data_IF_892571956553
#
_entry.id   IF_892571956553
#
_cell.length_a   1.000
_cell.length_b   1.000
_cell.length_c   1.000
_cell.angle_alpha   90.00
_cell.angle_beta   90.00
_cell.angle_gamma   90.00
#
_symmetry.space_group_name_H-M   'P 1'
#
loop_
_entity.id
_entity.type
_entity.pdbx_description
1 polymer ?
#
# COMPACT_ATOMS: atom_id res chain seq x y z
N UNK A 1 1.04 -8.79 23.60
CA UNK A 1 0.25 -7.60 23.40
C UNK A 1 -0.98 -8.74 22.93
N UNK A 2 -1.74 -9.20 24.41
CA UNK A 2 -3.34 -9.86 23.57
C UNK A 2 -4.18 -9.48 22.73
N UNK A 3 -4.85 -10.30 21.99
CA UNK A 3 -6.18 -9.96 20.67
C UNK A 3 -6.57 -8.69 20.86
N UNK A 4 -7.12 -8.88 21.92
CA UNK A 4 -8.54 -7.43 22.49
C UNK A 4 -7.40 -6.30 22.09
N UNK A 5 -5.73 -6.07 23.13
CA UNK A 5 -5.70 -4.89 23.18
C UNK A 5 -5.10 -4.98 21.72
N UNK A 6 -5.08 -5.78 20.88
CA UNK A 6 -4.11 -5.36 19.26
C UNK A 6 -5.10 -4.94 18.58
N UNK A 7 -6.82 -5.59 18.99
CA UNK A 7 -7.65 -4.73 18.31
C UNK A 7 -7.81 -3.53 18.32
N UNK A 8 -8.20 -3.14 19.69
CA UNK A 8 -8.02 -2.05 20.38
C UNK A 8 -7.43 -0.54 19.72
N UNK A 9 -6.10 -1.07 19.80
CA UNK A 9 -4.79 -0.41 19.39
C UNK A 9 -5.18 -0.13 17.41
N UNK A 10 -5.44 -1.36 16.49
CA UNK A 10 -5.50 -1.05 15.77
C UNK A 10 -7.15 -0.40 15.05
N UNK A 11 -7.78 -0.48 15.75
CA UNK A 11 -9.11 0.44 15.73
C UNK A 11 -8.65 1.93 16.25
N UNK A 12 -8.26 2.21 17.14
CA UNK A 12 -7.93 3.40 17.83
C UNK A 12 -7.04 4.30 16.43
N UNK A 13 -5.84 3.41 15.97
CA UNK A 13 -5.36 4.02 15.13
C UNK A 13 -5.77 4.63 14.00
N UNK A 14 -7.08 3.79 13.58
CA UNK A 14 -7.51 4.17 12.34
C UNK A 14 -8.25 5.61 12.61
N UNK A 15 -8.76 5.71 14.09
CA UNK A 15 -9.54 7.30 14.49
C UNK A 15 -8.42 7.95 14.69
N UNK A 16 -7.37 7.80 15.09
CA UNK A 16 -6.43 8.51 15.18
C UNK A 16 -5.76 9.45 13.46
N UNK A 17 -6.02 8.85 12.45
CA UNK A 17 -6.06 9.24 10.61
C UNK A 17 -6.84 10.16 10.77
N UNK A 18 -8.12 10.16 11.51
CA UNK A 18 -8.76 11.29 11.03
C UNK A 18 -8.91 12.42 12.14
N UNK A 19 -7.93 12.52 13.01
CA UNK A 19 -8.26 13.06 14.15
C UNK A 19 -7.48 15.00 13.66
N UNK A 20 -8.34 15.96 13.81
CA UNK A 20 -7.65 17.15 12.88
C UNK A 20 -8.42 17.33 11.63
N UNK A 21 -8.95 16.16 11.03
CA UNK A 21 -10.06 16.31 9.41
C UNK A 21 -11.49 16.97 9.54
N UNK A 22 -11.50 18.60 9.17
CA UNK A 22 -12.56 18.68 8.92
C UNK A 22 -13.82 17.84 8.45
N UNK A 23 -15.02 17.99 8.82
CA UNK A 23 -16.10 17.47 8.35
C UNK A 23 -16.09 17.00 6.73
N UNK A 24 -15.80 18.04 5.90
CA UNK A 24 -15.57 17.87 4.29
C UNK A 24 -14.25 17.38 3.93
N UNK A 25 -12.99 17.22 5.10
CA UNK A 25 -12.12 16.59 4.00
C UNK A 25 -12.55 15.05 4.10
N UNK A 26 -13.70 14.37 5.25
CA UNK A 26 -13.49 13.19 5.65
C UNK A 26 -14.79 12.69 4.42
N UNK A 27 -15.39 13.14 3.72
CA UNK A 27 -15.78 13.21 2.64
C UNK A 27 -15.62 12.88 0.92
N UNK A 28 -14.64 13.57 0.87
CA UNK A 28 -13.63 13.68 -0.26
C UNK A 28 -13.63 12.20 -1.40
N UNK A 29 -13.76 12.09 -2.55
CA UNK A 29 -13.36 11.30 -3.34
C UNK A 29 -13.08 11.76 -4.22
N UNK A 30 -11.24 11.83 -4.53
CA UNK A 30 -10.76 12.35 -5.49
C UNK A 30 -10.59 12.00 -7.01
N UNK A 31 -10.91 10.43 -6.76
CA UNK A 31 -11.73 9.33 -8.05
C UNK A 31 -11.89 8.15 -7.76
N UNK A 32 -12.31 7.73 -8.88
CA UNK A 32 -13.52 6.59 -8.72
C UNK A 32 -12.99 5.34 -8.45
N UNK A 33 -11.22 5.16 -7.82
CA UNK A 33 -10.70 4.77 -7.21
C UNK A 33 -10.47 4.97 -5.30
N UNK A 34 -10.73 6.28 -5.30
CA UNK A 34 -10.62 6.39 -3.94
C UNK A 34 -12.24 6.40 -3.34
N UNK A 35 -11.60 5.79 -1.90
CA UNK A 35 -12.84 6.37 -0.99
C UNK A 35 -12.80 7.45 -0.02
N UNK A 36 -14.17 7.78 0.55
CA UNK A 36 -13.66 9.18 2.09
C UNK A 36 -13.67 8.60 2.54
N UNK A 37 -12.85 8.89 3.47
CA UNK A 37 -12.18 8.48 5.13
C UNK A 37 -13.02 8.09 5.37
N UNK A 38 -14.27 8.78 5.77
CA UNK A 38 -15.71 8.30 6.45
C UNK A 38 -15.91 6.77 6.26
N UNK A 39 -15.92 6.83 4.83
CA UNK A 39 -16.37 5.42 3.88
C UNK A 39 -15.26 4.50 4.54
N UNK A 40 -14.05 5.00 4.90
CA UNK A 40 -12.80 3.38 5.26
C UNK A 40 -13.80 3.21 6.62
N UNK A 41 -13.88 4.32 7.40
CA UNK A 41 -14.16 3.74 8.49
C UNK A 41 -15.60 3.04 9.32
N UNK A 42 -16.37 3.00 8.61
CA UNK A 42 -17.73 2.83 8.23
C UNK A 42 -17.68 1.19 7.66
N UNK A 43 -16.54 0.84 6.53
CA UNK A 43 -15.89 -0.17 6.23
C UNK A 43 -15.71 -1.18 6.74
N UNK A 44 -14.75 -0.87 7.72
CA UNK A 44 -13.77 -1.62 8.56
C UNK A 44 -15.02 -2.08 9.40
N UNK A 45 -15.87 -1.55 10.20
CA UNK A 45 -16.75 -1.86 11.43
C UNK A 45 -18.06 -3.22 10.44
N UNK A 46 -18.21 -2.45 9.40
CA UNK A 46 -19.38 -3.47 8.71
C UNK A 46 -18.44 -4.67 8.42
N UNK A 47 -17.10 -4.63 8.36
CA UNK A 47 -16.58 -5.86 8.08
C UNK A 47 -16.31 -7.19 9.46
N UNK A 48 -16.50 -6.38 10.46
CA UNK A 48 -16.33 -6.71 11.71
C UNK A 48 -17.91 -7.29 12.39
N UNK A 49 -18.81 -6.50 11.70
CA UNK A 49 -20.37 -6.80 12.01
C UNK A 49 -20.42 -7.96 11.49
N UNK A 50 -20.46 -7.51 10.04
CA UNK A 50 -21.12 -8.69 8.83
C UNK A 50 -20.51 -10.16 8.66
N UNK A 51 -18.89 -10.30 9.31
CA UNK A 51 -18.53 -11.57 9.56
C UNK A 51 -18.60 -11.79 10.88
N UNK A 52 -18.42 -11.41 11.99
CA UNK A 52 -18.00 -11.69 13.27
C UNK A 52 -19.18 -11.85 14.46
N UNK A 53 -19.98 -10.69 13.94
CA UNK A 53 -21.27 -10.52 15.41
C UNK A 53 -23.11 -10.75 14.60
N UNK A 54 -22.76 -11.60 13.72
CA UNK A 54 -24.51 -11.52 12.85
C UNK A 54 -25.20 -12.46 13.77
N UNK A 55 -24.28 -13.31 14.38
CA UNK A 55 -24.83 -14.43 15.64
C UNK A 55 -24.84 -13.62 16.96
N UNK A 56 -23.97 -12.85 17.45
CA UNK A 56 -24.50 -12.43 18.83
C UNK A 56 -25.40 -11.55 18.78
N UNK A 57 -26.55 -12.43 20.01
CA UNK A 57 -27.49 -11.67 20.42
C UNK A 57 -27.48 -10.37 21.72
N UNK A 58 -26.72 -10.20 21.85
CA UNK A 58 -26.08 -8.79 22.57
C UNK A 58 -25.74 -7.67 21.50
N UNK A 59 -25.44 -8.25 20.91
CA UNK A 59 -25.13 -7.35 19.49
C UNK A 59 -26.32 -6.20 19.30
N UNK A 60 -26.47 -4.66 18.47
CA UNK A 60 -27.24 -4.15 18.40
C UNK A 60 -26.82 -3.41 17.10
N UNK A 61 -27.02 -4.55 16.07
CA UNK A 61 -26.48 -3.89 14.35
C UNK A 61 -27.07 -2.86 14.25
N UNK A 62 -26.39 -2.17 13.00
CA UNK A 62 -26.43 -0.94 12.32
C UNK A 62 -28.00 -1.07 11.48
N UNK A 63 -28.47 -0.28 10.85
CA UNK A 63 -29.50 -0.12 10.03
C UNK A 63 -29.10 -1.24 8.81
N UNK A 64 -30.41 -1.60 8.41
CA UNK A 64 -29.92 -2.65 7.57
C UNK A 64 -29.23 -2.35 6.25
N UNK A 65 -29.64 -0.94 5.92
CA UNK A 65 -29.15 -0.40 4.75
C UNK A 65 -27.60 -0.19 4.52
N UNK A 66 -27.19 0.02 6.05
CA UNK A 66 -25.84 0.44 5.81
C UNK A 66 -24.63 -0.78 5.18
N UNK A 67 -25.11 -1.84 5.55
CA UNK A 67 -24.70 -3.28 5.09
C UNK A 67 -24.70 -3.25 3.28
N UNK A 68 -25.54 -2.36 2.76
CA UNK A 68 -25.20 -2.36 1.46
C UNK A 68 -24.80 -1.06 0.91
N UNK A 69 -24.68 -0.05 1.63
CA UNK A 69 -23.97 1.07 1.62
C UNK A 69 -22.26 0.76 2.07
N UNK A 70 -21.38 -0.09 2.17
CA UNK A 70 -20.39 -0.30 3.29
C UNK A 70 -20.21 -1.33 2.71
N UNK A 71 -20.61 -2.62 2.20
CA UNK A 71 -20.22 -4.05 1.68
C UNK A 71 -19.02 -2.91 0.08
N UNK A 72 -18.08 -3.50 0.20
CA UNK A 72 -16.78 -2.67 -0.78
C UNK A 72 -17.70 -3.46 -2.03
N UNK A 73 -17.65 -5.07 -2.17
CA UNK A 73 -17.54 -5.92 -3.45
C UNK A 73 -18.05 -7.27 -3.23
N UNK A 74 -18.13 -7.43 -2.07
CA UNK A 74 -19.05 -8.97 -1.51
C UNK A 74 -20.24 -9.40 -2.68
N UNK A 75 -20.48 -9.98 -3.61
CA UNK A 75 -21.62 -10.04 -4.55
C UNK A 75 -22.66 -10.96 -3.14
N UNK A 76 -21.85 -11.92 -3.43
CA UNK A 76 -22.41 -13.05 -2.42
C UNK A 76 -23.33 -12.59 -0.87
N UNK A 77 -23.16 -11.60 -0.44
CA UNK A 77 -23.46 -10.60 0.46
C UNK A 77 -24.94 -9.84 0.16
N UNK A 78 -24.47 -9.08 -0.96
CA UNK A 78 -25.54 -8.22 -1.82
C UNK A 78 -25.25 -7.52 -2.66
N UNK A 79 -25.39 -6.42 -3.05
CA UNK A 79 -25.32 -5.63 -4.19
C UNK A 79 -24.44 -3.83 -3.83
N UNK A 80 -23.37 -3.97 -3.31
CA UNK A 80 -23.13 -2.58 -3.21
C UNK A 80 -23.04 -1.49 -3.51
N UNK A 81 -23.43 -0.39 -3.10
CA UNK A 81 -23.35 1.22 -3.59
C UNK A 81 -22.06 0.91 -4.53
N UNK A 82 -22.11 1.91 -5.77
CA UNK A 82 -21.20 1.87 -6.57
C UNK A 82 -20.13 2.65 -5.81
N UNK A 83 -19.01 2.05 -6.02
CA UNK A 83 -17.63 2.48 -6.05
C UNK A 83 -17.57 4.47 -6.09
N UNK A 84 -18.08 4.41 -7.53
CA UNK A 84 -17.43 5.98 -7.84
C UNK A 84 -18.94 6.89 -7.19
N UNK A 85 -19.54 6.32 -6.63
CA UNK A 85 -20.58 7.21 -5.71
C UNK A 85 -20.16 7.24 -4.31
N UNK A 86 -18.85 6.84 -3.87
CA UNK A 86 -18.92 6.63 -2.58
C UNK A 86 -19.11 8.30 -1.77
N UNK A 87 -18.48 9.17 -2.51
CA UNK A 87 -18.13 10.63 -1.93
C UNK A 87 -20.11 11.74 -2.19
N UNK A 88 -20.86 11.02 -2.73
CA UNK A 88 -22.24 11.29 -2.73
C UNK A 88 -23.13 11.14 -1.02
N UNK A 89 -22.46 10.54 -0.16
CA UNK A 89 -23.14 9.83 0.77
C UNK A 89 -22.99 10.59 2.00
N UNK A 90 -23.37 11.47 2.07
CA UNK A 90 -24.06 13.24 2.92
C UNK A 90 -24.36 12.28 4.35
N UNK A 91 -24.92 10.87 4.07
CA UNK A 91 -25.44 10.38 5.50
C UNK A 91 -24.92 8.58 5.11
N UNK A 92 -24.48 7.87 6.51
CA UNK A 92 -24.93 8.74 7.68
C UNK A 92 -23.28 9.56 7.80
N UNK A 93 -24.02 10.45 8.47
CA UNK A 93 -22.57 11.63 9.82
C UNK A 93 -21.86 10.66 10.10
N UNK A 94 -20.79 11.81 10.13
CA UNK A 94 -19.01 10.68 11.07
C UNK A 94 -19.56 10.60 12.45
N UNK A 95 -20.41 11.08 13.06
CA UNK A 95 -20.49 10.70 14.39
C UNK A 95 -21.80 9.46 14.51
N UNK A 96 -22.52 9.38 13.40
CA UNK A 96 -23.08 7.81 13.64
C UNK A 96 -22.54 6.92 13.28
N UNK A 97 -21.49 7.17 12.60
CA UNK A 97 -20.52 5.74 12.17
C UNK A 97 -19.08 5.68 13.21
N UNK A 98 -19.25 7.00 13.63
CA UNK A 98 -18.45 6.48 15.13
C UNK A 98 -19.27 5.69 16.22
N UNK A 99 -20.15 6.18 16.52
CA UNK A 99 -21.19 5.17 17.63
C UNK A 99 -20.87 4.05 17.19
N UNK A 100 -21.40 3.62 15.64
CA UNK A 100 -21.34 2.11 15.26
C UNK A 100 -20.27 1.50 15.58
N UNK A 101 -19.12 2.05 14.96
CA UNK A 101 -18.00 2.19 15.49
C UNK A 101 -17.61 1.61 17.25
N UNK A 102 -18.08 2.32 17.60
CA UNK A 102 -17.94 1.65 19.60
C UNK A 102 -18.61 0.54 19.74
N UNK A 103 -20.23 0.43 19.27
CA UNK A 103 -20.88 -0.61 19.71
C UNK A 103 -20.16 -2.35 18.89
N UNK A 104 -19.72 -1.88 17.90
CA UNK A 104 -19.24 -3.47 17.56
C UNK A 104 -17.88 -3.37 18.22
N UNK A 105 -16.52 -2.42 18.54
CA UNK A 105 -15.54 -2.31 19.54
C UNK A 105 -16.31 -3.44 20.63
N UNK A 106 -17.13 -2.80 21.38
CA UNK A 106 -17.56 -3.59 22.65
C UNK A 106 -17.97 -4.70 22.25
N UNK A 107 -18.55 -5.32 21.75
CA UNK A 107 -19.22 -6.61 21.16
C UNK A 107 -17.56 -7.78 20.76
N UNK A 108 -17.01 -7.07 19.71
CA UNK A 108 -15.89 -7.48 19.50
C UNK A 108 -14.95 -7.97 20.49
N UNK A 109 -14.94 -7.12 21.60
CA UNK A 109 -14.28 -7.41 22.77
C UNK A 109 -14.41 -8.47 23.94
N UNK A 110 -16.17 -8.76 23.64
CA UNK A 110 -16.27 -9.85 24.41
C UNK A 110 -16.22 -10.77 23.50
N UNK A 111 -16.20 -11.27 22.48
CA UNK A 111 -15.69 -12.17 21.85
C UNK A 111 -14.66 -13.00 21.71
N UNK A 112 -13.49 -11.58 21.44
CA UNK A 112 -12.39 -12.08 21.67
C UNK A 112 -11.81 -12.18 23.20
N UNK A 113 -12.54 -11.88 24.31
CA UNK A 113 -12.46 -12.75 25.30
C UNK A 113 -12.85 -14.16 25.73
N UNK A 114 -14.35 -14.58 25.11
CA UNK A 114 -14.26 -15.63 25.11
C UNK A 114 -13.80 -16.76 24.36
N UNK A 115 -12.69 -16.45 23.32
CA UNK A 115 -12.23 -16.88 22.37
C UNK A 115 -11.06 -17.17 22.80
N UNK A 116 -10.44 -16.13 23.61
CA UNK A 116 -9.42 -15.89 24.31
C UNK A 116 -9.28 -17.16 26.01
N UNK A 117 -10.35 -17.25 26.32
CA UNK A 117 -10.94 -17.82 27.39
C UNK A 117 -10.90 -19.59 26.87
N UNK A 118 -11.35 -19.91 25.89
CA UNK A 118 -11.68 -21.08 24.99
C UNK A 118 -10.91 -21.62 24.70
N UNK A 119 -9.10 -21.38 24.68
CA UNK A 119 -8.39 -21.94 24.55
C UNK A 119 -7.56 -21.69 23.12
N UNK A 120 -8.18 -20.16 22.67
CA UNK A 120 -7.73 -19.75 21.63
C UNK A 120 -7.21 -20.80 19.99
N UNK A 121 -5.91 -20.74 19.44
CA UNK A 121 -5.55 -21.56 18.50
C UNK A 121 -6.08 -23.10 19.22
N UNK A 122 -5.93 -23.70 20.12
CA UNK A 122 -6.26 -25.02 20.30
C UNK A 122 -7.57 -25.28 20.79
N UNK A 123 -8.39 -24.26 20.60
CA UNK A 123 -9.71 -24.29 20.81
C UNK A 123 -10.63 -25.40 19.28
N UNK A 124 -11.81 -25.84 19.61
CA UNK A 124 -12.69 -25.97 18.09
C UNK A 124 -12.69 -25.68 17.38
N UNK A 125 -12.95 -26.23 16.21
CA UNK A 125 -12.60 -25.62 14.64
C UNK A 125 -13.16 -24.77 14.49
N UNK A 126 -14.78 -24.36 15.43
CA UNK A 126 -15.20 -23.14 14.79
C UNK A 126 -14.40 -22.03 15.81
N UNK A 127 -14.01 -22.11 17.05
CA UNK A 127 -13.21 -20.92 17.51
C UNK A 127 -12.07 -20.47 16.52
N UNK A 128 -11.41 -21.75 16.10
CA UNK A 128 -10.02 -20.99 15.35
C UNK A 128 -11.08 -20.42 13.99
N UNK A 129 -11.96 -20.51 13.18
CA UNK A 129 -12.12 -20.27 12.09
C UNK A 129 -12.46 -18.22 12.91
N UNK A 130 -13.61 -17.92 13.67
CA UNK A 130 -13.83 -17.27 13.94
C UNK A 130 -12.40 -16.49 14.29
N UNK A 131 -11.87 -17.03 15.08
CA UNK A 131 -10.00 -16.24 15.11
C UNK A 131 -9.14 -16.47 14.11
N UNK A 132 -9.02 -16.89 12.89
CA UNK A 132 -8.78 -16.69 11.51
C UNK A 132 -10.04 -15.23 10.85
N UNK A 133 -10.92 -14.76 11.00
CA UNK A 133 -11.66 -14.12 10.66
C UNK A 133 -11.09 -13.07 11.75
N UNK A 134 -11.01 -12.81 12.47
CA UNK A 134 -10.84 -11.74 13.57
C UNK A 134 -9.35 -11.28 13.17
N UNK A 135 -8.35 -12.02 12.76
CA UNK A 135 -6.97 -12.01 12.37
C UNK A 135 -7.48 -10.99 10.81
N UNK A 136 -7.94 -12.15 9.96
CA UNK A 136 -8.33 -11.23 8.85
C UNK A 136 -8.82 -9.81 8.86
N UNK A 137 -9.94 -9.45 9.64
CA UNK A 137 -10.52 -8.03 10.13
C UNK A 137 -9.16 -7.31 10.48
N UNK A 138 -8.98 -7.64 11.40
CA UNK A 138 -7.36 -6.49 11.84
C UNK A 138 -6.65 -6.09 10.40
N UNK A 139 -5.75 -7.54 10.15
CA UNK A 139 -5.22 -7.17 9.04
C UNK A 139 -6.00 -6.18 7.25
N UNK A 140 -7.12 -6.55 7.48
CA UNK A 140 -8.21 -5.68 6.62
C UNK A 140 -8.34 -4.46 6.77
N UNK A 141 -8.17 -4.33 8.28
CA UNK A 141 -8.37 -2.59 8.74
C UNK A 141 -7.19 -1.99 8.82
N UNK A 142 -5.97 -2.37 8.65
CA UNK A 142 -4.52 -2.03 8.48
C UNK A 142 -4.32 -1.95 6.94
N UNK A 143 -4.94 -2.58 6.04
CA UNK A 143 -5.14 -2.11 5.04
C UNK A 143 -5.73 -0.92 4.34
N UNK A 144 -7.17 -0.57 4.81
CA UNK A 144 -7.67 0.66 4.91
C UNK A 144 -7.31 1.26 5.48
N UNK A 145 -5.97 1.81 6.67
CA UNK A 145 -5.94 2.72 7.40
C UNK A 145 -4.54 3.22 6.09
N UNK A 146 -4.11 2.58 5.08
CA UNK A 146 -2.91 2.72 4.34
C UNK A 146 -3.71 3.31 3.30
N UNK A 147 -4.57 2.93 2.55
CA UNK A 147 -5.60 3.31 1.55
C UNK A 147 -6.16 4.96 1.84
N UNK A 148 -6.57 5.32 3.13
CA UNK A 148 -7.04 6.21 3.61
C UNK A 148 -6.48 7.36 3.81
N UNK A 149 -4.93 7.23 4.07
CA UNK A 149 -4.71 8.35 3.30
C UNK A 149 -3.90 8.39 1.95
N UNK A 150 -3.94 7.63 1.33
CA UNK A 150 -3.48 7.73 -0.06
C UNK A 150 -4.32 8.72 -1.12
N UNK A 151 -5.92 7.78 -0.28
CA UNK A 151 -7.13 8.35 -0.66
C UNK A 151 -7.09 9.98 -0.20
N UNK A 152 -6.82 10.54 1.09
CA UNK A 152 -6.99 11.53 1.32
C UNK A 152 -5.62 12.59 0.57
N UNK A 153 -4.52 11.86 0.06
CA UNK A 153 -3.57 12.50 -0.68
C UNK A 153 -4.12 12.81 -1.80
N UNK A 154 -4.81 12.30 -2.69
CA UNK A 154 -5.45 12.67 -3.73
C UNK A 154 -6.40 13.68 -4.20
N UNK A 155 -7.15 13.72 -2.74
CA UNK A 155 -8.33 14.62 -2.53
C UNK A 155 -7.82 16.26 -2.53
N UNK A 156 -6.65 16.21 -1.78
CA UNK A 156 -6.13 17.37 -0.78
C UNK A 156 -5.20 18.01 -2.15
N UNK A 157 -4.71 16.72 -3.00
CA UNK A 157 -3.73 17.23 -4.41
C UNK A 157 -4.31 17.95 -5.13
N UNK A 158 -5.86 17.83 -5.30
CA UNK A 158 -6.73 18.35 -6.23
C UNK A 158 -7.27 19.41 -5.98
N UNK A 159 -7.19 19.57 -4.91
CA UNK A 159 -7.89 21.07 -4.42
C UNK A 159 -6.80 22.31 -4.59
N UNK A 160 -7.27 23.18 -5.21
CA UNK A 160 -6.50 24.74 -5.66
C UNK A 160 -6.02 25.43 -4.47
N UNK A 161 -6.43 25.26 -2.89
CA UNK A 161 -5.90 25.49 -2.01
C UNK A 161 -4.53 24.57 -1.47
N UNK A 162 -4.70 23.45 -1.92
CA UNK A 162 -3.12 22.46 -1.91
C UNK A 162 -3.01 22.27 0.05
N UNK A 163 -4.69 21.89 0.54
CA UNK A 163 -4.43 21.84 1.97
C UNK A 163 -4.00 20.36 2.29
N UNK A 164 -3.11 20.44 3.47
CA UNK A 164 -1.98 19.75 4.24
C UNK A 164 -2.34 18.86 5.44
N UNK A 165 -2.39 17.79 5.32
CA UNK A 165 -2.94 16.77 6.20
C UNK A 165 -1.93 16.89 7.46
N UNK A 166 -0.62 16.96 7.44
CA UNK A 166 0.10 17.41 8.85
C UNK A 166 1.39 18.16 8.06
N UNK A 167 1.07 19.49 8.25
CA UNK A 167 1.81 20.55 7.87
C UNK A 167 3.31 20.57 8.52
N UNK A 168 4.37 20.58 7.81
CA UNK A 168 5.39 20.56 8.16
C UNK A 168 5.26 21.74 8.94
N UNK A 169 6.33 22.29 10.33
CA UNK A 169 6.93 23.09 11.13
C UNK A 169 7.00 24.29 10.40
N UNK A 170 6.80 25.36 10.14
CA UNK A 170 7.01 26.45 9.80
C UNK A 170 8.82 26.64 9.73
N UNK A 171 9.59 26.35 10.86
CA UNK A 171 11.32 26.27 10.56
C UNK A 171 11.56 25.60 9.46
N UNK A 172 10.92 24.36 9.13
CA UNK A 172 11.72 23.53 8.01
C UNK A 172 11.65 23.87 6.51
N UNK A 173 10.11 25.03 6.33
CA UNK A 173 10.09 25.64 4.97
C UNK A 173 11.12 26.25 4.48
N UNK A 174 11.40 27.19 5.60
CA UNK A 174 12.83 28.32 4.92
C UNK A 174 13.99 28.12 4.98
N UNK A 175 14.17 27.07 5.74
CA UNK A 175 15.26 26.21 5.67
C UNK A 175 15.83 25.22 4.21
N UNK A 176 14.52 24.69 3.99
CA UNK A 176 14.64 23.89 2.91
C UNK A 176 14.78 24.88 1.59
N UNK A 177 14.14 25.90 1.55
CA UNK A 177 14.10 26.93 0.38
C UNK A 177 15.25 27.85 0.28
N UNK A 178 16.44 27.68 1.94
CA UNK A 178 17.49 28.57 1.88
C UNK A 178 19.00 27.90 1.96
N UNK A 179 18.64 26.91 2.83
CA UNK A 179 20.14 26.45 3.34
C UNK A 179 19.78 24.81 3.38
N UNK A 180 19.64 23.89 2.13
CA UNK A 180 19.98 22.41 2.20
C UNK A 180 21.37 22.84 1.72
N UNK A 181 22.42 21.91 2.99
CA UNK A 181 23.82 21.91 2.35
C UNK A 181 23.76 21.26 0.44
N UNK A 182 24.63 21.54 -0.13
CA UNK A 182 24.79 20.94 -1.47
C UNK A 182 24.17 19.52 -1.91
N UNK A 183 23.36 19.22 -2.02
CA UNK A 183 22.74 17.49 -2.05
C UNK A 183 24.04 16.78 -2.40
N UNK A 184 24.18 16.42 -1.14
CA UNK A 184 25.40 15.07 -1.54
C UNK A 184 25.08 14.06 -2.80
N UNK A 185 25.33 13.77 -3.56
CA UNK A 185 24.81 13.51 -4.97
C UNK A 185 24.51 11.65 -4.23
N UNK A 186 23.86 11.01 -4.59
CA UNK A 186 23.22 10.25 -4.18
C UNK A 186 23.84 8.57 -4.43
N UNK A 187 24.04 7.77 -3.62
CA UNK A 187 25.13 6.54 -3.67
C UNK A 187 24.65 6.62 -4.73
N UNK A 188 25.78 5.49 -5.85
CA UNK A 188 26.05 5.40 -6.76
C UNK A 188 24.76 3.94 -6.88
N UNK A 189 24.09 3.79 -7.66
CA UNK A 189 23.19 2.36 -7.49
C UNK A 189 23.95 1.34 -7.33
N UNK A 190 24.25 0.38 -6.18
CA UNK A 190 24.41 -0.46 -6.39
C UNK A 190 23.99 -2.44 -6.67
N UNK A 191 24.48 -2.96 -6.94
CA UNK A 191 23.86 -4.29 -7.49
C UNK A 191 23.47 -5.66 -6.59
N UNK A 192 23.06 -5.80 -5.69
CA UNK A 192 22.81 -7.31 -5.26
C UNK A 192 22.81 -8.35 -5.86
N UNK A 193 23.48 -9.50 -6.40
CA UNK A 193 23.67 -10.42 -7.25
C UNK A 193 23.51 -11.44 -6.44
N UNK A 194 22.59 -12.61 -7.48
CA UNK A 194 22.14 -13.66 -6.75
C UNK A 194 22.22 -14.86 -7.80
N UNK A 195 23.18 -16.06 -7.56
CA UNK A 195 23.32 -17.22 -8.66
C UNK A 195 22.36 -18.33 -9.29
N UNK A 196 21.30 -17.79 -8.92
CA UNK A 196 19.98 -18.34 -9.20
C UNK A 196 19.83 -19.91 -8.52
N UNK A 197 18.76 -20.34 -8.95
CA UNK A 197 18.39 -21.63 -8.48
C UNK A 197 17.15 -21.75 -8.13
N UNK A 198 17.26 -22.98 -7.53
CA UNK A 198 15.54 -23.44 -7.01
C UNK A 198 15.27 -22.60 -5.66
N UNK A 199 14.43 -21.93 -5.54
CA UNK A 199 14.03 -20.97 -4.49
C UNK A 199 12.24 -21.47 -3.81
N UNK A 200 12.39 -21.44 -2.92
CA UNK A 200 10.79 -21.43 -2.63
C UNK A 200 9.89 -20.18 -2.33
N UNK A 201 8.89 -19.83 -2.76
CA UNK A 201 7.83 -18.74 -2.82
C UNK A 201 6.74 -18.70 -2.21
N UNK A 202 6.09 -17.86 -1.67
CA UNK A 202 5.31 -17.84 -0.65
C UNK A 202 5.05 -18.19 0.37
N UNK A 203 4.15 -18.36 1.30
CA UNK A 203 3.82 -18.08 3.10
C UNK A 203 4.61 -19.95 3.64
N UNK A 204 5.00 -19.55 4.46
CA UNK A 204 5.58 -20.72 5.37
C UNK A 204 5.54 -20.54 6.44
N UNK A 205 5.17 -21.40 7.72
CA UNK A 205 4.91 -21.05 8.41
C UNK A 205 3.75 -21.21 9.20
N UNK A 206 3.56 -20.53 10.97
CA UNK A 206 2.49 -20.66 11.44
C UNK A 206 2.74 -18.71 11.15
N UNK A 207 1.41 -18.12 11.43
CA UNK A 207 0.81 -17.11 11.95
C UNK A 207 0.07 -16.63 10.67
N UNK A 208 -0.29 -15.17 10.52
CA UNK A 208 -1.44 -14.69 9.94
C UNK A 208 -0.61 -14.39 8.35
N UNK A 209 -1.68 -14.59 7.20
CA UNK A 209 -0.88 -14.61 5.71
C UNK A 209 -2.40 -14.44 5.07
N UNK A 210 -2.36 -13.48 3.82
CA UNK A 210 -4.03 -13.47 3.15
C UNK A 210 -3.63 -14.91 1.96
N UNK A 211 -4.78 -15.37 1.66
CA UNK A 211 -4.84 -16.79 1.00
C UNK A 211 -3.76 -16.74 0.03
N UNK A 212 -4.04 -15.10 -0.74
CA UNK A 212 -2.96 -14.81 -1.75
C UNK A 212 -1.38 -15.56 -1.53
N UNK A 213 -0.68 -15.23 -0.50
CA UNK A 213 0.50 -15.85 -0.65
C UNK A 213 0.59 -16.98 -0.56
N UNK A 214 -0.27 -17.74 -0.45
CA UNK A 214 -0.60 -19.34 -0.30
C UNK A 214 -0.70 -20.12 -1.32
N UNK A 215 -0.37 -21.39 -1.92
CA UNK A 215 0.28 -21.97 -0.98
C UNK A 215 1.78 -22.07 -1.20
N UNK A 216 2.73 -21.91 -0.49
CA UNK A 216 4.14 -21.81 -0.89
C UNK A 216 4.61 -23.21 -1.92
N UNK A 217 5.35 -22.70 -3.01
CA UNK A 217 5.79 -23.59 -4.24
C UNK A 217 7.56 -23.31 -4.37
N UNK A 218 7.81 -24.28 -5.22
CA UNK A 218 9.20 -24.11 -5.75
C UNK A 218 9.29 -22.75 -7.30
N UNK A 219 10.29 -21.86 -7.30
CA UNK A 219 10.23 -21.37 -8.64
C UNK A 219 11.63 -21.52 -8.62
N UNK A 220 12.08 -21.29 -10.19
CA UNK A 220 13.71 -21.65 -10.80
C UNK A 220 14.13 -20.10 -11.07
N UNK A 221 14.90 -19.27 -10.48
CA UNK A 221 15.67 -18.48 -11.04
C UNK A 221 16.84 -18.44 -11.66
N UNK A 222 16.76 -18.04 -13.07
CA UNK A 222 17.68 -17.39 -13.23
C UNK A 222 18.82 -16.71 -12.73
N UNK A 223 20.33 -16.66 -12.80
CA UNK A 223 21.23 -15.42 -12.23
C UNK A 223 20.80 -14.35 -12.62
N UNK A 224 20.45 -13.28 -11.76
CA UNK A 224 20.40 -11.80 -11.53
C UNK A 224 20.90 -11.21 -10.81
N UNK A 225 20.95 -9.83 -10.95
CA UNK A 225 21.39 -8.41 -9.59
C UNK A 225 19.96 -7.97 -9.75
N UNK A 226 19.74 -7.33 -8.84
CA UNK A 226 18.86 -6.11 -7.91
C UNK A 226 19.28 -5.12 -7.53
N UNK A 227 19.37 -4.07 -7.58
CA UNK A 227 19.62 -2.41 -7.11
C UNK A 227 19.74 -2.94 -5.75
N UNK A 228 20.40 -2.28 -4.88
CA UNK A 228 20.89 -2.12 -3.52
C UNK A 228 19.56 -1.10 -2.91
N UNK A 229 19.48 0.13 -3.48
CA UNK A 229 18.56 0.54 -3.24
C UNK A 229 17.32 1.49 -4.32
N UNK A 230 16.30 1.80 -4.16
CA UNK A 230 15.19 2.25 -4.87
C UNK A 230 15.63 3.71 -5.91
N UNK A 231 15.26 3.50 -6.62
CA UNK A 231 15.31 4.70 -8.08
C UNK A 231 14.80 5.99 -6.99
N UNK A 232 15.78 7.18 -7.13
CA UNK A 232 15.65 8.45 -6.46
C UNK A 232 14.78 9.26 -7.31
N UNK A 233 14.42 10.12 -7.14
CA UNK A 233 13.76 11.52 -7.93
C UNK A 233 14.42 12.37 -8.95
N UNK A 234 15.71 12.52 -8.49
CA UNK A 234 17.13 12.86 -9.28
C UNK A 234 17.28 11.95 -10.69
N UNK A 235 17.68 10.98 -9.84
CA UNK A 235 17.47 9.98 -11.14
C UNK A 235 16.28 10.03 -12.10
N UNK A 236 15.10 9.75 -11.87
CA UNK A 236 14.10 9.86 -12.63
C UNK A 236 13.55 11.37 -13.35
N UNK A 237 14.22 12.27 -12.89
CA UNK A 237 14.40 13.84 -13.47
C UNK A 237 15.24 13.46 -14.58
N UNK A 238 16.49 12.95 -14.60
CA UNK A 238 17.33 12.36 -15.78
C UNK A 238 16.72 11.36 -17.04
N UNK A 239 15.49 10.89 -16.42
CA UNK A 239 14.59 10.04 -17.32
C UNK A 239 13.76 11.02 -18.09
N UNK A 240 13.04 11.80 -17.25
CA UNK A 240 12.19 12.88 -18.07
C UNK A 240 13.33 14.06 -18.55
N UNK A 241 14.16 14.57 -18.24
CA UNK A 241 15.03 15.64 -19.13
C UNK A 241 15.74 14.94 -20.71
N UNK A 242 15.80 13.66 -20.94
CA UNK A 242 16.22 12.70 -21.66
C UNK A 242 14.90 12.28 -22.85
N UNK A 243 13.74 12.65 -22.55
CA UNK A 243 12.89 12.89 -23.61
C UNK A 243 11.52 11.11 -22.79
N UNK A 244 12.07 10.72 -21.74
CA UNK A 244 11.41 9.48 -20.73
C UNK A 244 9.91 9.10 -21.62
N UNK A 245 9.18 10.48 -21.52
CA UNK A 245 7.80 10.58 -21.75
C UNK A 245 7.46 11.09 -22.85
N UNK A 246 8.69 10.78 -23.83
CA UNK A 246 8.38 11.33 -25.60
C UNK A 246 8.59 10.08 -26.73
N UNK A 247 9.78 9.62 -25.95
CA UNK A 247 10.16 8.33 -26.67
C UNK A 247 9.23 7.23 -26.52
N UNK A 248 8.20 6.59 -27.46
CA UNK A 248 7.50 5.55 -26.88
C UNK A 248 8.49 3.82 -27.38
N UNK A 249 9.50 4.23 -27.35
CA UNK A 249 10.51 2.81 -27.79
C UNK A 249 10.71 2.40 -25.79
N UNK A 250 10.45 3.27 -24.84
CA UNK A 250 10.75 3.04 -23.31
C UNK A 250 9.78 1.99 -23.11
N UNK A 251 8.03 2.22 -24.00
CA UNK A 251 6.96 2.12 -23.35
C UNK A 251 6.27 0.99 -23.55
N UNK A 252 5.74 0.24 -23.43
CA UNK A 252 4.57 -1.28 -23.45
C UNK A 252 3.38 -0.18 -24.36
N UNK A 253 3.16 -0.86 -25.29
CA UNK A 253 2.17 -0.20 -26.32
C UNK A 253 0.85 0.29 -25.15
N UNK A 254 0.37 -0.56 -24.69
CA UNK A 254 -1.04 0.40 -23.64
C UNK A 254 -0.46 1.46 -22.86
N UNK A 255 0.98 1.33 -22.06
CA UNK A 255 1.35 2.52 -21.17
C UNK A 255 1.23 3.82 -22.48
N UNK A 256 1.71 3.26 -23.63
CA UNK A 256 2.35 4.56 -24.74
C UNK A 256 0.35 5.26 -25.07
N UNK A 257 -0.25 4.37 -25.33
CA UNK A 257 -1.69 4.94 -25.62
C UNK A 257 -2.31 5.57 -24.19
N UNK A 258 -1.84 4.95 -22.90
CA UNK A 258 -2.62 5.31 -21.84
C UNK A 258 -1.55 6.97 -21.06
N UNK A 259 -0.71 6.94 -21.19
CA UNK A 259 0.00 8.23 -20.77
C UNK A 259 -0.50 9.23 -22.00
N UNK A 260 -0.45 9.01 -23.30
CA UNK A 260 -0.62 9.68 -24.17
C UNK A 260 -2.36 10.16 -24.25
N UNK A 261 -3.30 9.73 -24.26
CA UNK A 261 -4.50 9.90 -23.81
C UNK A 261 -5.28 10.65 -22.55
N UNK A 262 -3.99 10.26 -21.15
CA UNK A 262 -3.95 10.63 -20.30
C UNK A 262 -3.42 12.26 -19.71
N UNK A 263 -2.21 12.48 -20.91
CA UNK A 263 -1.59 13.38 -20.98
C UNK A 263 -0.16 13.28 -19.60
N UNK A 264 -0.03 12.38 -19.37
CA UNK A 264 1.23 12.32 -18.32
C UNK A 264 2.39 12.47 -18.86
N UNK A 265 3.12 13.67 -17.92
CA UNK A 265 4.33 13.65 -18.79
C UNK A 265 5.17 13.80 -17.42
N UNK A 266 4.81 13.01 -16.28
CA UNK A 266 6.04 13.09 -14.98
C UNK A 266 4.51 12.47 -13.50
N UNK A 267 5.90 11.75 -12.60
CA UNK A 267 4.86 11.44 -11.22
C UNK A 267 3.99 12.54 -11.26
N UNK A 268 2.43 11.46 -10.64
CA UNK A 268 1.53 11.96 -10.53
C UNK A 268 1.38 13.76 -9.52
N UNK A 269 1.91 13.43 -8.36
CA UNK A 269 1.84 14.45 -7.46
C UNK A 269 3.51 15.53 -7.72
N UNK A 270 4.19 15.49 -8.65
CA UNK A 270 5.04 16.34 -9.00
C UNK A 270 4.10 17.59 -9.47
N UNK A 271 4.84 18.83 -9.36
CA UNK A 271 4.33 20.08 -9.50
C UNK A 271 5.40 20.97 -10.38
N UNK A 272 5.12 21.58 -11.39
CA UNK A 272 5.89 22.43 -12.22
C UNK A 272 4.93 23.71 -12.49
N UNK A 273 6.04 25.00 -11.82
CA UNK A 273 5.30 26.37 -11.63
C UNK A 273 5.64 26.96 -13.10
N UNK A 274 6.43 26.40 -13.84
CA UNK A 274 6.99 27.07 -14.99
C UNK A 274 8.11 26.83 -15.36
N UNK A 275 9.45 26.36 -14.17
CA UNK A 275 10.33 26.78 -14.17
C UNK A 275 11.12 25.19 -13.71
N UNK A 276 10.87 24.39 -13.73
CA UNK A 276 10.20 23.12 -14.33
C UNK A 276 9.82 22.53 -13.14
N UNK A 277 10.25 20.93 -12.84
CA UNK A 277 9.48 19.79 -11.81
C UNK A 277 10.50 19.88 -10.43
N UNK A 278 10.29 20.93 -9.79
CA UNK A 278 10.92 21.36 -8.45
C UNK A 278 10.19 20.97 -7.20
N UNK A 279 8.82 20.67 -7.33
CA UNK A 279 8.17 20.94 -6.74
C UNK A 279 7.18 19.16 -6.38
N UNK A 280 6.91 19.12 -5.42
CA UNK A 280 6.18 18.04 -4.95
C UNK A 280 4.76 17.69 -4.35
N UNK A 281 3.58 17.23 -4.12
CA UNK A 281 2.81 18.09 -3.13
C UNK A 281 2.41 16.80 -2.28
N UNK A 282 2.64 16.66 -1.18
CA UNK A 282 2.71 15.53 -0.41
C UNK A 282 1.28 15.88 0.88
N UNK A 283 1.39 14.46 1.43
CA UNK A 283 0.61 14.87 3.24
C UNK A 283 0.72 15.69 3.83
N UNK A 284 2.28 16.32 3.59
CA UNK A 284 2.73 17.74 4.13
C UNK A 284 2.00 18.79 3.76
N UNK A 285 1.65 18.55 2.55
CA UNK A 285 1.46 19.80 1.76
C UNK A 285 2.38 20.35 0.39
N UNK A 286 2.48 21.21 -0.32
CA UNK A 286 3.50 21.63 -0.87
C UNK A 286 5.35 21.66 -0.32
N UNK A 287 5.83 20.29 -0.84
CA UNK A 287 7.38 20.64 -0.50
C UNK A 287 8.25 20.52 -1.70
N UNK A 288 9.29 21.49 -1.53
CA UNK A 288 10.73 20.73 -2.64
C UNK A 288 10.73 19.62 -2.66
N UNK A 289 11.15 19.17 -4.10
CA UNK A 289 11.33 17.89 -4.62
C UNK A 289 12.57 17.39 -4.24
N UNK A 290 12.96 16.30 -3.54
CA UNK A 290 14.31 16.12 -3.01
C UNK A 290 15.06 15.21 -3.20
N UNK A 291 15.96 15.21 -4.30
CA UNK A 291 16.68 14.89 -5.23
C UNK A 291 16.91 13.47 -4.99
N UNK A 292 17.14 12.95 -3.49
CA UNK A 292 18.14 11.67 -3.52
C UNK A 292 16.65 10.87 -2.80
N UNK A 293 15.98 11.59 -2.65
CA UNK A 293 14.45 10.74 -1.76
C UNK A 293 14.20 9.86 -3.49
N UNK A 294 13.68 8.59 -2.73
CA UNK A 294 13.35 7.56 -3.54
C UNK A 294 11.80 8.12 -4.67
N UNK A 295 11.71 7.96 -5.70
CA UNK A 295 10.80 8.42 -6.66
C UNK A 295 9.28 7.74 -6.71
N UNK A 296 8.38 8.14 -6.35
CA UNK A 296 6.88 7.81 -6.05
C UNK A 296 6.10 8.04 -6.62
N UNK A 297 4.65 7.43 -6.29
CA UNK A 297 3.85 7.67 -7.18
C UNK A 297 3.77 7.10 -8.84
N UNK A 298 4.32 6.55 -8.88
CA UNK A 298 4.33 6.01 -10.37
C UNK A 298 3.35 4.03 -10.89
N UNK A 299 3.08 4.86 -12.18
CA UNK A 299 2.22 3.75 -12.65
C UNK A 299 3.45 2.63 -12.93
N UNK A 300 2.81 1.47 -13.00
CA UNK A 300 3.62 0.23 -13.37
C UNK A 300 4.53 0.36 -14.81
N UNK A 301 3.48 1.22 -15.96
CA UNK A 301 4.20 1.77 -16.74
C UNK A 301 5.54 2.34 -17.24
N UNK A 302 4.97 3.62 -16.40
CA UNK A 302 6.29 4.55 -15.93
C UNK A 302 7.27 4.11 -15.19
N UNK A 303 7.20 3.36 -14.08
CA UNK A 303 8.53 2.28 -13.50
C UNK A 303 8.73 1.29 -14.45
N UNK A 304 8.36 0.53 -15.29
CA UNK A 304 8.76 -0.64 -16.61
C UNK A 304 9.28 0.64 -17.56
N UNK A 305 8.95 1.97 -18.02
CA UNK A 305 9.64 2.50 -18.94
C UNK A 305 11.05 3.11 -18.69
N UNK A 306 10.96 3.69 -17.51
CA UNK A 306 12.08 3.70 -16.67
C UNK A 306 13.13 3.07 -16.47
N UNK A 307 12.74 1.45 -16.32
CA UNK A 307 13.76 0.76 -16.05
C UNK A 307 14.38 0.24 -17.35
N UNK A 308 13.55 0.44 -18.36
CA UNK A 308 14.13 -0.12 -19.79
C UNK A 308 15.16 1.45 -20.69
N UNK A 309 14.49 2.05 -20.49
CA UNK A 309 15.81 3.61 -20.68
C UNK A 309 16.69 3.24 -19.82
N UNK A 310 16.89 2.78 -18.35
CA UNK A 310 18.20 2.40 -17.53
C UNK A 310 18.75 1.26 -17.87
N UNK A 311 18.42 0.69 -19.49
CA UNK A 311 18.59 -0.43 -19.79
C UNK A 311 18.69 -1.41 -18.75
N UNK A 312 17.81 -1.64 -17.65
CA UNK A 312 17.21 -2.84 -16.92
C UNK A 312 16.17 -3.25 -17.08
N UNK A 313 15.44 -3.88 -16.31
CA UNK A 313 13.89 -4.30 -15.90
C UNK A 313 13.24 -4.25 -14.49
N UNK A 314 11.77 -4.23 -14.26
CA UNK A 314 11.92 -4.78 -13.07
C UNK A 314 12.10 -5.88 -12.73
N UNK A 315 12.12 -6.51 -11.03
CA UNK A 315 12.43 -7.90 -10.63
C UNK A 315 10.95 -8.23 -10.91
N UNK A 316 10.64 -9.77 -11.18
CA UNK A 316 9.97 -10.86 -10.29
C UNK A 316 9.82 -10.52 -9.01
N UNK A 317 8.35 -11.41 -9.08
CA UNK A 317 8.36 -11.07 -7.59
C UNK A 317 8.62 -11.90 -6.57
N UNK A 318 9.49 -13.20 -7.08
CA UNK A 318 10.08 -14.11 -6.80
C UNK A 318 11.74 -14.24 -6.62
N UNK A 319 12.14 -12.97 -7.69
CA UNK A 319 13.53 -12.32 -7.24
C UNK A 319 13.44 -11.37 -6.25
N UNK A 320 12.31 -10.66 -5.90
CA UNK A 320 12.21 -9.85 -5.06
C UNK A 320 12.44 -10.59 -3.64
N UNK A 321 11.44 -11.36 -3.30
CA UNK A 321 10.92 -12.09 -2.41
C UNK A 321 12.59 -13.33 -1.55
N UNK A 322 13.66 -13.50 -2.60
CA UNK A 322 14.44 -13.72 -2.37
C UNK A 322 15.30 -13.06 -2.14
N UNK A 323 15.41 -11.76 -1.87
CA UNK A 323 16.21 -10.44 -2.00
C UNK A 323 15.68 -10.49 -0.42
N UNK A 324 14.31 -10.13 -0.06
CA UNK A 324 13.78 -9.77 1.05
C UNK A 324 13.90 -10.34 2.09
N UNK A 325 14.68 -12.00 2.05
CA UNK A 325 14.99 -12.64 2.70
C UNK A 325 16.51 -12.55 3.53
N UNK A 326 16.85 -11.96 2.63
CA UNK A 326 18.93 -10.65 2.95
C UNK A 326 18.77 -10.10 3.30
N UNK A 327 17.71 -9.39 3.50
CA UNK A 327 17.26 -7.74 4.33
C UNK A 327 16.89 -8.20 5.48
N UNK A 328 17.29 -7.01 6.25
CA UNK A 328 16.94 -6.58 7.47
C UNK A 328 15.38 -6.60 7.57
N UNK A 329 14.41 -7.36 8.47
CA UNK A 329 12.96 -7.28 8.07
C UNK A 329 12.25 -5.96 8.75
N UNK A 330 12.83 -4.90 9.74
CA UNK A 330 12.12 -4.22 10.18
C UNK A 330 12.95 -3.17 9.55
N UNK A 331 13.93 -2.74 8.70
CA UNK A 331 14.58 -1.31 8.01
C UNK A 331 14.03 -0.80 7.45
N UNK A 332 12.69 -0.33 7.80
CA UNK A 332 11.91 0.35 7.00
C UNK A 332 11.59 2.07 7.58
N UNK A 333 11.16 2.52 6.56
CA UNK A 333 9.97 3.51 7.25
C UNK A 333 8.52 2.89 7.04
N UNK A 334 7.86 3.26 7.96
CA UNK A 334 6.35 2.49 8.33
C UNK A 334 5.38 4.15 8.51
N UNK A 335 4.30 3.74 8.57
CA UNK A 335 3.11 4.44 9.28
C UNK A 335 3.88 5.20 10.12
N UNK A 336 3.95 6.53 10.55
CA UNK A 336 4.36 7.18 11.45
C UNK A 336 3.24 8.66 11.40
N UNK A 337 2.80 9.38 11.85
CA UNK A 337 2.00 10.66 11.20
C UNK A 337 2.59 11.84 11.76
N UNK A 338 3.74 11.35 12.56
CA UNK A 338 4.69 12.34 12.70
C UNK A 338 6.50 12.52 11.31
N UNK A 339 5.60 11.42 10.85
CA UNK A 339 6.80 11.15 9.44
C UNK A 339 6.61 10.71 8.25
N UNK A 340 5.86 11.05 7.93
CA UNK A 340 4.58 10.56 6.20
C UNK A 340 5.44 10.82 5.08
N UNK A 341 7.34 10.43 5.69
CA UNK A 341 7.95 10.53 4.04
C UNK A 341 8.98 9.47 4.09
N UNK A 342 9.06 8.62 2.58
CA UNK A 342 10.21 7.90 2.45
C UNK A 342 11.42 8.13 2.99
N UNK A 343 12.65 7.33 3.83
CA UNK A 343 13.53 7.61 3.72
C UNK A 343 14.77 7.62 2.85
N UNK A 344 15.47 8.51 2.74
CA UNK A 344 16.84 8.50 1.34
C UNK A 344 17.30 7.46 1.81
N UNK A 345 18.47 6.42 1.01
CA UNK A 345 19.29 5.86 0.90
C UNK A 345 20.52 6.35 1.49
N UNK A 346 21.05 5.77 2.22
CA UNK A 346 22.72 6.25 2.76
C UNK A 346 24.21 5.93 2.32
N UNK A 347 24.56 6.27 1.84
CA UNK A 347 25.94 5.51 1.93
C UNK A 347 26.63 4.91 2.93
N UNK A 348 26.84 3.57 2.72
CA UNK A 348 27.63 2.68 4.15
C UNK A 348 28.19 2.21 3.69
N UNK A 349 29.53 3.04 4.06
CA UNK A 349 30.64 2.37 4.00
C UNK A 349 31.16 0.83 3.99
N UNK A 350 30.57 -0.07 4.66
CA UNK A 350 31.26 -1.29 5.57
C UNK A 350 29.99 -2.41 4.84
N UNK A 351 29.32 -2.09 4.20
CA UNK A 351 28.69 -3.33 3.04
C UNK A 351 28.03 -2.84 2.11
N UNK A 352 27.77 -3.13 0.96
CA UNK A 352 26.56 -2.94 0.27
C UNK A 352 25.35 -3.80 0.48
N UNK A 353 24.92 -3.32 1.63
CA UNK A 353 24.15 -4.01 2.45
C UNK A 353 22.79 -3.26 1.42
N UNK A 354 21.46 -4.22 1.46
CA UNK A 354 20.08 -4.45 0.52
C UNK A 354 19.17 -2.89 1.28
N UNK A 355 19.11 -1.82 1.05
CA UNK A 355 18.29 -1.19 1.84
C UNK A 355 16.97 -0.56 1.23
N UNK A 356 16.16 -0.26 1.95
CA UNK A 356 14.71 0.53 1.38
C UNK A 356 14.02 -0.96 0.79
N UNK A 357 14.27 -2.12 1.18
CA UNK A 357 13.11 -3.47 0.79
C UNK A 357 12.37 -3.67 1.70
N UNK A 358 12.08 -2.81 2.47
CA UNK A 358 10.57 -2.90 3.45
C UNK A 358 10.32 -1.67 4.11
N UNK A 359 9.20 -1.13 4.10
CA UNK A 359 8.77 0.03 4.32
C UNK A 359 8.45 1.07 3.17
N UNK A 360 9.27 2.33 3.08
CA UNK A 360 9.74 3.23 2.60
C UNK A 360 8.42 3.31 0.85
N UNK A 361 8.56 2.69 0.03
CA UNK A 361 8.10 2.66 -1.00
C UNK A 361 7.38 1.17 -1.27
N UNK A 362 6.44 0.63 -1.76
CA UNK A 362 5.94 -0.24 -2.58
C UNK A 362 6.75 -0.35 -3.52
N UNK A 363 7.36 -1.77 -3.74
CA UNK A 363 8.12 -1.94 -4.88
C UNK A 363 7.61 -2.66 -6.12
N UNK A 364 7.04 -1.99 -7.89
CA UNK A 364 6.58 -2.47 -8.46
C UNK A 364 7.04 -3.84 -8.85
N UNK A 365 6.36 -5.08 -9.25
CA UNK A 365 7.49 -6.17 -10.09
C UNK A 365 6.93 -6.12 -11.45
N UNK A 366 7.92 -6.98 -12.42
CA UNK A 366 7.38 -7.72 -13.43
C UNK A 366 6.09 -8.63 -13.62
N UNK A 367 5.78 -9.01 -12.28
CA UNK A 367 4.47 -10.46 -12.30
C UNK A 367 3.48 -10.00 -11.98
N UNK A 368 2.88 -10.33 -13.17
CA UNK A 368 1.27 -10.19 -13.11
C UNK A 368 1.06 -10.86 -11.91
N UNK A 369 -0.34 -10.34 -11.28
CA UNK A 369 -0.96 -10.77 -10.12
C UNK A 369 -2.07 -12.49 -10.26
N UNK A 370 -0.81 -13.08 -10.37
CA UNK A 370 -1.87 -14.81 -10.48
C UNK A 370 -2.25 -15.51 -9.31
N UNK A 371 -2.79 -16.41 -9.43
CA UNK A 371 -2.68 -17.17 -7.78
C UNK A 371 -1.31 -18.05 -8.57
N UNK A 372 -0.93 -18.76 -7.19
CA UNK A 372 0.21 -19.11 -6.66
C UNK A 372 -0.40 -20.74 -7.36
N UNK A 373 0.33 -21.80 -7.78
CA UNK A 373 -0.18 -23.34 -8.03
C UNK A 373 -0.55 -23.74 -6.77
N UNK A 374 -1.51 -24.40 -7.41
CA UNK A 374 -2.17 -24.84 -5.54
C UNK A 374 -3.19 -24.17 -5.11
N UNK A 375 -3.23 -22.57 -5.28
CA UNK A 375 -4.13 -21.41 -4.61
C UNK A 375 -5.74 -21.74 -4.77
N UNK A 376 -6.43 -22.04 -3.78
CA UNK A 376 -7.73 -22.52 -3.53
C UNK A 376 -8.17 -20.99 -2.89
N UNK A 377 -9.01 -20.45 -3.46
CA UNK A 377 -9.97 -19.24 -2.20
C UNK A 377 -10.86 -20.02 -1.25
N UNK A 378 -10.79 -19.46 -0.05
CA UNK A 378 -12.09 -19.41 0.76
C UNK A 378 -13.22 -19.65 0.56
N UNK A 379 -13.82 -20.99 1.29
CA UNK A 379 -15.36 -21.41 1.02
C UNK A 379 -16.14 -19.62 1.48
N UNK A 380 -17.50 -19.56 1.11
CA UNK A 380 -18.62 -18.22 1.65
C UNK A 380 -17.74 -17.06 1.16
N UNK A 381 -18.51 -16.23 1.51
CA UNK A 381 -18.32 -14.88 1.29
C UNK A 381 -16.93 -14.05 1.08
N UNK A 382 -15.96 -14.55 1.92
CA UNK A 382 -15.03 -14.34 2.37
C UNK A 382 -13.82 -14.92 1.11
N UNK A 383 -14.21 -15.89 0.19
CA UNK A 383 -13.41 -16.09 -1.02
C UNK A 383 -13.20 -15.05 -2.18
N UNK A 384 -14.07 -14.30 -1.97
CA UNK A 384 -14.05 -13.14 -2.76
C UNK A 384 -13.40 -12.35 -2.39
N UNK A 385 -12.07 -12.02 -1.44
CA UNK A 385 -11.57 -11.51 -0.94
C UNK A 385 -10.35 -11.07 -1.97
N UNK A 386 -9.45 -11.90 -2.52
CA UNK A 386 -8.54 -11.82 -3.04
C UNK A 386 -8.75 -12.96 -4.29
N UNK A 387 -8.98 -13.90 -4.72
CA UNK A 387 -9.15 -14.73 -6.22
C UNK A 387 -9.49 -14.18 -6.95
N UNK A 388 -10.57 -13.66 -6.93
CA UNK A 388 -11.75 -12.51 -8.42
C UNK A 388 -11.01 -11.27 -8.42
N UNK A 389 -9.63 -10.70 -7.92
CA UNK A 389 -9.51 -9.88 -8.52
C UNK A 389 -7.81 -10.45 -9.25
N UNK A 390 -7.53 -11.51 -9.24
CA UNK A 390 -6.10 -12.44 -10.33
C UNK A 390 -5.95 -12.23 -11.63
N UNK A 391 -6.23 -10.80 -12.16
CA UNK A 391 -6.56 -10.51 -13.46
C UNK A 391 -6.23 -9.15 -13.51
N UNK A 392 -5.51 -9.08 -14.94
CA UNK A 392 -4.76 -7.35 -15.34
C UNK A 392 -4.81 -6.64 -13.93
N UNK A 393 -3.96 -7.01 -13.37
CA UNK A 393 -3.00 -6.61 -11.92
C UNK A 393 -1.82 -6.55 -12.24
N UNK A 394 -0.97 -5.90 -11.56
CA UNK A 394 0.72 -6.24 -11.46
C UNK A 394 1.34 -6.34 -9.77
N UNK A 395 2.05 -6.94 -9.55
CA UNK A 395 2.02 -7.48 -8.34
C UNK A 395 3.20 -6.37 -7.83
N UNK A 396 2.49 -5.64 -6.39
CA UNK A 396 3.85 -4.34 -5.62
C UNK A 396 4.19 -5.33 -4.24
N UNK A 397 5.60 -5.19 -4.22
CA UNK A 397 6.06 -5.85 -2.59
C UNK A 397 6.46 -4.87 -2.04
N UNK A 398 7.24 -5.23 -0.71
CA UNK A 398 7.71 -4.30 0.67
C UNK A 398 7.21 -3.60 1.59
N UNK A 399 6.14 -3.26 1.13
CA UNK A 399 5.01 -2.24 1.99
C UNK A 399 5.62 -0.71 1.66
N UNK A 400 4.94 0.51 2.31
CA UNK A 400 5.35 1.88 2.46
C UNK A 400 5.46 2.62 3.61
N UNK A 401 5.85 3.73 3.38
CA UNK A 401 5.64 4.64 4.72
C UNK A 401 4.37 5.18 4.91
N UNK A 402 3.10 4.57 4.13
CA UNK A 402 1.87 4.47 5.00
C UNK A 402 1.36 3.33 5.46
N UNK A 403 2.24 1.96 5.42
CA UNK A 403 2.02 0.88 5.96
C UNK A 403 2.14 0.70 7.30
N UNK A 404 1.02 0.67 7.93
CA UNK A 404 1.37 -0.05 9.42
C UNK A 404 2.17 -0.93 9.86
N UNK A 405 3.19 -0.42 10.82
CA UNK A 405 4.38 -1.38 11.45
C UNK A 405 3.58 -3.06 11.69
N UNK A 406 4.24 -3.95 11.24
CA UNK A 406 3.96 -4.86 11.76
C UNK A 406 2.98 -5.44 10.82
N UNK A 407 2.40 -5.00 9.67
CA UNK A 407 1.59 -5.48 8.63
C UNK A 407 2.05 -6.19 7.10
N UNK A 408 3.38 -5.86 6.91
CA UNK A 408 4.18 -6.12 6.00
C UNK A 408 4.58 -7.60 6.15
N UNK A 409 4.80 -8.84 4.98
CA UNK A 409 5.44 -9.91 5.39
C UNK A 409 6.68 -9.92 4.01
N UNK A 410 7.48 -10.97 4.21
CA UNK A 410 8.10 -11.16 3.22
C UNK A 410 7.61 -11.60 1.97
N UNK A 411 6.64 -12.15 1.91
CA UNK A 411 5.67 -13.33 1.42
C UNK A 411 4.11 -12.14 0.75
N UNK A 412 4.55 -10.78 1.33
CA UNK A 412 2.54 -10.12 0.95
C UNK A 412 2.88 -9.67 -0.35
N UNK A 413 1.82 -9.59 -0.90
CA UNK A 413 1.29 -9.56 -2.27
C UNK A 413 0.21 -8.22 -2.58
N UNK A 414 1.12 -7.35 -2.44
CA UNK A 414 0.02 -6.03 -2.78
C UNK A 414 -0.43 -5.89 -4.49
N UNK A 415 -1.38 -5.67 -4.63
CA UNK A 415 -1.94 -5.66 -6.59
C UNK A 415 -2.57 -4.33 -6.65
N UNK A 416 -2.21 -3.78 -8.00
CA UNK A 416 -3.15 -3.26 -8.66
C UNK A 416 -3.40 -2.66 -9.93
N UNK A 417 -3.98 -2.54 -11.05
CA UNK A 417 -3.81 -2.05 -12.10
C UNK A 417 -2.06 -1.55 -12.51
N UNK A 418 -1.97 -1.64 -13.40
CA UNK A 418 -0.68 -1.31 -14.37
C UNK A 418 -0.86 0.47 -14.81
N UNK A 419 -1.98 0.88 -14.37
CA UNK A 419 -2.06 2.25 -15.13
C UNK A 419 -2.84 3.33 -13.23
N UNK A 420 -2.87 2.42 -12.01
CA UNK A 420 -3.03 2.92 -10.87
C UNK A 420 -1.89 3.87 -10.50
N UNK A 421 -1.67 5.17 -10.06
CA UNK A 421 -0.49 6.02 -9.44
C UNK A 421 -0.64 6.55 -7.98
N UNK A 422 -2.07 6.52 -7.41
CA UNK A 422 -1.92 7.21 -6.31
C UNK A 422 -1.64 6.93 -5.15
N UNK A 423 -1.43 4.91 -5.34
CA UNK A 423 -0.66 4.61 -3.91
C UNK A 423 0.81 4.81 -4.07
N UNK A 424 1.61 4.85 -2.90
CA UNK A 424 2.97 5.01 -2.25
C UNK A 424 3.62 4.28 -3.32
N UNK A 425 3.79 3.87 -4.05
CA UNK A 425 4.58 3.13 -4.96
C UNK A 425 5.80 3.72 -5.76
N UNK A 426 7.04 2.78 -6.09
CA UNK A 426 7.77 3.49 -6.38
C UNK A 426 8.49 2.00 -6.89
N UNK A 427 9.98 2.34 -7.42
CA UNK A 427 10.74 1.16 -8.35
C UNK A 427 12.38 0.64 -7.57
N UNK A 428 12.50 -0.70 -7.94
CA UNK A 428 13.80 -1.06 -8.12
C UNK A 428 14.16 -1.35 -9.12
N UNK A 429 15.52 -1.27 -9.92
CA UNK A 429 15.73 -2.16 -10.77
C UNK A 429 16.35 -3.51 -10.71
N UNK A 430 16.06 -4.34 -11.68
CA UNK A 430 16.69 -5.57 -11.69
C UNK A 430 17.39 -5.92 -12.93
N UNK A 431 18.11 -6.93 -13.52
CA UNK A 431 18.77 -7.01 -14.69
C UNK A 431 19.07 -8.58 -14.65
N UNK A 432 19.29 -9.13 -16.03
CA UNK A 432 20.39 -10.68 -16.09
C UNK A 432 21.19 -10.26 -15.81
N UNK A 433 22.07 -11.55 -14.81
CA UNK A 433 23.30 -11.76 -14.96
C UNK A 433 24.10 -12.83 -15.87
N UNK A 434 24.77 -12.80 -16.62
CA UNK A 434 24.75 -13.69 -17.90
C UNK A 434 25.50 -15.06 -16.57
N UNK A 435 25.27 -16.12 -16.99
CA UNK A 435 25.53 -17.50 -16.42
C UNK A 435 26.71 -17.79 -16.29
N UNK A 436 27.48 -18.17 -15.32
CA UNK A 436 28.85 -17.87 -15.61
C UNK A 436 29.69 -19.17 -15.82
#
# INVERSE_FOLDING_TARGET
>A
MGLAQRFQAIRQASEDLIHGLEPEDLMLQGMADASPAKWHLAHTTWFFEQFLLQNDAQHQAAPNQWHTLFNSYYRTIGSPHPRPERGLLSRPVLRHVLAWRQRVNGSMERLMTELEAGGGLGGFPEQRHLLAMVQLGLNHEQQHQELLLMDLLDGFSRSPLEPAYAPAPPAHQDRLAHQSPAPSSPSPLGWWCHPGGLVWLGHRGEGFHFDNESPAHQVWLEPFAMGDRLVTNGEYAAFMVDGGYQDSRHWMDEGWHWRHDRQITAPRYWRNDGEGWQWEFTLEGRCPLHPNAPVRHLSWFEADAYARWAGARLPREAEWETMAHHAPCCDGQWLDCQNLKPRQATASPESPMVQQVFGDLWEWTASPYRPYPGFQAASGAVGEYNGKFMSSQFVLRGGSFLTPAGHHRSTYRNFFSPRSRWMASGLRLARDEASL
#
